data_IF_388998670570
#
_entry.id   IF_388998670570
#
_cell.length_a   1.000
_cell.length_b   1.000
_cell.length_c   1.000
_cell.angle_alpha   90.00
_cell.angle_beta   90.00
_cell.angle_gamma   90.00
#
_symmetry.space_group_name_H-M   'P 1'
#
loop_
_entity.id
_entity.type
_entity.pdbx_description
1 polymer ?
#
# COMPACT_ATOMS: atom_id res chain seq x y z
N UNK A 1 73.81 -22.22 65.60
CA UNK A 1 73.72 -21.20 64.30
C UNK A 1 73.09 -19.76 65.19
N UNK A 2 73.91 -18.87 65.21
CA UNK A 2 73.46 -17.65 66.15
C UNK A 2 72.84 -16.39 65.07
N UNK A 3 71.84 -15.75 65.86
CA UNK A 3 70.67 -14.62 65.64
C UNK A 3 71.38 -13.68 65.22
N UNK A 4 73.01 -13.93 64.61
CA UNK A 4 73.50 -12.90 63.71
C UNK A 4 73.49 -11.82 62.70
N UNK A 5 72.60 -12.62 61.70
CA UNK A 5 72.41 -12.75 60.20
C UNK A 5 71.06 -11.71 60.16
N UNK A 6 70.01 -11.24 60.97
CA UNK A 6 68.99 -10.37 60.59
C UNK A 6 69.26 -9.09 60.88
N UNK A 7 70.38 -8.30 60.60
CA UNK A 7 70.43 -6.64 60.72
C UNK A 7 71.55 -5.99 59.12
N UNK A 8 71.51 -6.45 58.48
CA UNK A 8 71.97 -5.99 57.45
C UNK A 8 70.56 -5.53 56.22
N UNK A 9 70.01 -5.81 56.14
CA UNK A 9 68.63 -5.58 55.33
C UNK A 9 68.10 -4.38 56.04
N UNK A 10 68.41 -3.27 56.52
CA UNK A 10 68.16 -1.73 57.07
C UNK A 10 68.06 -1.39 55.66
N UNK A 11 66.98 -1.77 54.92
CA UNK A 11 66.39 -0.89 53.48
C UNK A 11 65.76 0.59 54.26
N UNK A 12 66.59 1.45 53.98
CA UNK A 12 66.50 2.97 54.21
C UNK A 12 65.44 3.36 53.63
N UNK A 13 63.89 3.76 53.96
CA UNK A 13 63.22 4.57 53.04
C UNK A 13 63.92 5.99 52.20
N UNK A 14 63.74 6.16 50.89
CA UNK A 14 64.35 7.20 50.16
C UNK A 14 63.00 8.28 50.82
N UNK A 15 64.05 9.06 51.40
CA UNK A 15 62.80 10.71 51.74
C UNK A 15 62.29 10.77 49.86
N UNK A 16 60.79 10.66 50.03
CA UNK A 16 60.20 11.50 48.81
C UNK A 16 60.69 13.13 48.01
N UNK A 17 61.82 13.35 47.98
CA UNK A 17 62.00 14.40 47.29
C UNK A 17 60.85 15.06 46.42
N UNK A 18 60.12 15.95 46.95
CA UNK A 18 59.11 17.10 45.98
C UNK A 18 60.07 17.52 44.76
N UNK A 19 59.92 16.51 43.59
CA UNK A 19 59.99 17.34 42.58
C UNK A 19 58.93 18.05 41.68
N UNK A 20 59.33 19.44 41.68
CA UNK A 20 58.44 20.58 41.40
C UNK A 20 57.60 19.65 39.99
N UNK A 21 56.45 20.39 39.76
CA UNK A 21 55.81 20.06 39.01
C UNK A 21 55.87 20.18 37.65
N UNK A 22 56.15 18.90 37.16
CA UNK A 22 56.31 18.59 36.01
C UNK A 22 54.48 19.53 35.56
N UNK A 23 54.69 20.14 34.83
CA UNK A 23 53.48 21.18 33.61
C UNK A 23 52.46 19.70 33.31
N UNK A 24 51.38 20.19 34.24
CA UNK A 24 50.38 19.05 33.49
C UNK A 24 49.73 20.31 32.24
N UNK A 25 50.70 20.46 31.41
CA UNK A 25 49.86 21.41 30.03
C UNK A 25 48.74 20.92 30.29
N UNK A 26 48.05 21.61 30.18
CA UNK A 26 46.22 21.41 30.48
C UNK A 26 45.98 20.97 29.06
N UNK A 27 45.66 19.22 29.07
CA UNK A 27 45.18 18.99 28.18
C UNK A 27 43.91 19.60 27.30
N UNK A 28 44.47 20.04 27.14
CA UNK A 28 43.23 20.43 25.83
C UNK A 28 41.77 20.17 25.58
N UNK A 29 40.83 19.84 26.81
CA UNK A 29 39.58 19.42 26.47
C UNK A 29 38.96 20.38 25.85
N UNK A 30 39.19 19.78 24.18
CA UNK A 30 37.54 20.46 23.28
C UNK A 30 36.87 20.12 24.06
N UNK A 31 36.05 21.10 25.09
CA UNK A 31 34.67 20.82 25.27
C UNK A 31 34.05 20.66 23.55
N UNK A 32 33.74 19.81 23.40
CA UNK A 32 33.07 19.44 22.42
C UNK A 32 31.43 20.02 22.53
N UNK A 33 31.40 21.42 22.38
CA UNK A 33 29.96 22.40 23.01
C UNK A 33 29.01 21.97 22.02
N UNK A 34 28.11 20.72 22.34
CA UNK A 34 26.68 20.52 22.08
C UNK A 34 26.29 21.27 21.03
N UNK A 35 26.65 21.19 19.62
CA UNK A 35 25.90 22.12 18.40
C UNK A 35 24.09 22.74 19.03
N UNK A 36 24.29 23.21 19.77
CA UNK A 36 22.66 23.70 19.76
C UNK A 36 22.05 23.51 18.42
N UNK A 37 21.06 23.00 17.99
CA UNK A 37 20.35 22.97 17.08
C UNK A 37 20.15 24.81 16.35
N UNK A 38 20.22 25.36 15.48
CA UNK A 38 20.84 26.70 15.01
C UNK A 38 19.47 27.04 15.10
N UNK A 39 18.82 28.40 15.49
CA UNK A 39 17.57 28.82 14.82
C UNK A 39 17.05 28.66 13.44
N UNK A 40 18.20 29.00 12.61
CA UNK A 40 17.47 28.34 10.83
C UNK A 40 17.35 26.91 10.85
N UNK A 41 18.05 26.21 11.41
CA UNK A 41 17.43 24.70 11.77
C UNK A 41 16.37 24.14 12.15
N UNK A 42 16.03 25.54 13.35
CA UNK A 42 14.15 25.09 14.07
C UNK A 42 13.36 25.71 12.92
N UNK A 43 13.44 26.80 12.69
CA UNK A 43 12.69 27.19 11.32
C UNK A 43 12.33 25.99 10.13
N UNK A 44 13.62 26.10 9.68
CA UNK A 44 13.41 25.02 8.23
C UNK A 44 12.84 23.60 9.08
N UNK A 45 12.92 23.36 9.82
CA UNK A 45 12.21 21.93 10.40
C UNK A 45 10.91 22.13 10.46
N UNK A 46 10.18 23.56 11.10
CA UNK A 46 9.13 23.82 10.90
C UNK A 46 8.43 24.13 9.47
N UNK A 47 8.97 24.32 9.17
CA UNK A 47 8.20 24.37 7.30
C UNK A 47 8.12 23.59 6.46
N UNK A 48 8.83 22.07 6.53
CA UNK A 48 9.24 21.06 6.73
C UNK A 48 7.74 20.32 7.36
N UNK A 49 8.10 20.37 8.41
CA UNK A 49 6.86 19.69 9.04
C UNK A 49 5.42 20.31 8.61
N UNK A 50 5.44 21.45 7.93
CA UNK A 50 3.95 22.32 7.61
C UNK A 50 3.62 21.89 6.41
N UNK A 51 5.26 21.56 5.57
CA UNK A 51 4.90 21.14 4.28
C UNK A 51 4.47 19.44 4.07
N UNK A 52 4.91 18.91 4.64
CA UNK A 52 4.81 17.43 5.10
C UNK A 52 3.29 17.46 5.34
N UNK A 53 2.84 17.97 6.58
CA UNK A 53 1.35 17.86 6.60
C UNK A 53 0.40 17.96 5.65
N UNK A 54 0.91 19.18 4.74
CA UNK A 54 -0.32 19.51 3.41
C UNK A 54 0.17 18.68 2.81
N UNK A 55 1.15 18.03 2.37
CA UNK A 55 1.14 16.93 1.43
C UNK A 55 0.33 15.51 2.09
N UNK A 56 0.27 15.53 3.36
CA UNK A 56 0.05 14.15 3.76
C UNK A 56 -1.54 14.16 3.52
N UNK A 57 -2.04 15.50 3.82
CA UNK A 57 -3.55 16.05 4.03
C UNK A 57 -4.30 15.79 2.72
N UNK A 58 -3.23 16.40 1.66
CA UNK A 58 -3.85 16.16 0.01
C UNK A 58 -3.64 14.66 -0.62
N UNK A 59 -2.44 14.35 0.27
CA UNK A 59 -2.56 12.88 -0.61
C UNK A 59 -3.52 11.71 0.14
N UNK A 60 -4.37 12.12 1.23
CA UNK A 60 -5.52 11.18 2.17
C UNK A 60 -6.73 12.01 0.94
N UNK A 61 -6.98 13.49 0.92
CA UNK A 61 -8.10 13.65 -0.13
C UNK A 61 -7.71 12.83 -1.35
N UNK A 62 -7.04 12.94 -1.96
CA UNK A 62 -6.31 12.20 -3.13
C UNK A 62 -6.83 10.84 -3.27
N UNK A 63 -6.67 9.89 -2.46
CA UNK A 63 -7.09 8.98 -2.05
C UNK A 63 -8.54 8.33 -1.56
N UNK A 64 -9.12 9.20 -0.89
CA UNK A 64 -10.74 9.19 -0.96
C UNK A 64 -11.02 8.58 -2.68
N UNK A 65 -10.93 8.98 -3.14
CA UNK A 65 -10.52 8.76 -5.20
C UNK A 65 -10.74 7.39 -5.46
N UNK A 66 -9.94 6.85 -4.61
CA UNK A 66 -9.35 5.30 -5.01
C UNK A 66 -10.44 4.41 -4.62
N UNK A 67 -11.15 4.94 -3.30
CA UNK A 67 -12.39 4.14 -2.77
C UNK A 67 -13.49 4.20 -3.41
N UNK A 68 -13.97 5.15 -4.11
CA UNK A 68 -15.30 5.82 -4.45
C UNK A 68 -14.46 4.83 -6.08
N UNK A 69 -13.30 5.11 -6.45
CA UNK A 69 -13.34 4.77 -7.67
C UNK A 69 -13.68 3.13 -8.00
N UNK A 70 -12.67 2.31 -6.76
CA UNK A 70 -13.20 1.14 -6.95
C UNK A 70 -14.44 0.53 -6.66
N UNK A 71 -15.50 1.39 -5.76
CA UNK A 71 -16.51 1.10 -5.56
C UNK A 71 -17.49 1.53 -6.69
N UNK A 72 -17.10 2.38 -7.95
CA UNK A 72 -18.06 2.53 -9.22
C UNK A 72 -17.52 1.59 -9.78
N UNK A 73 -16.35 1.15 -9.79
CA UNK A 73 -16.08 0.08 -11.04
C UNK A 73 -16.78 -1.42 -10.68
N UNK A 74 -16.45 -1.77 -9.24
CA UNK A 74 -17.86 -2.67 -9.13
C UNK A 74 -18.93 -2.53 -9.05
N UNK A 75 -19.84 -1.17 -9.28
CA UNK A 75 -21.24 -0.47 -9.35
C UNK A 75 -20.90 -1.29 -11.00
N UNK A 76 -20.39 -0.75 -12.00
CA UNK A 76 -20.59 -0.72 -12.97
C UNK A 76 -20.21 -2.04 -13.37
N UNK A 77 -19.40 -3.09 -13.04
CA UNK A 77 -19.34 -4.59 -13.52
C UNK A 77 -20.42 -5.48 -13.24
N UNK A 78 -21.04 -4.83 -11.98
CA UNK A 78 -22.70 -5.24 -11.65
C UNK A 78 -23.28 -4.85 -13.03
N UNK A 79 -23.83 -3.86 -13.60
CA UNK A 79 -24.59 -3.12 -14.07
C UNK A 79 -24.42 -4.00 -15.44
N UNK A 80 -23.35 -4.25 -15.62
CA UNK A 80 -22.88 -4.78 -17.00
C UNK A 80 -23.40 -6.32 -17.31
N UNK A 81 -22.92 -6.69 -15.56
CA UNK A 81 -23.31 -8.12 -15.89
C UNK A 81 -24.93 -9.26 -16.06
N UNK A 82 -25.68 -7.65 -15.05
CA UNK A 82 -27.40 -7.49 -15.14
C UNK A 82 -27.59 -7.72 -16.69
N UNK A 83 -27.10 -6.49 -17.45
CA UNK A 83 -27.17 -6.00 -18.81
C UNK A 83 -27.29 -7.50 -19.72
N UNK A 84 -25.87 -8.00 -19.58
CA UNK A 84 -25.84 -9.60 -19.82
C UNK A 84 -26.78 -10.43 -20.03
N UNK A 85 -27.33 -10.43 -18.55
CA UNK A 85 -27.78 -11.54 -18.63
C UNK A 85 -29.35 -11.42 -18.97
N UNK A 86 -29.92 -9.96 -18.94
CA UNK A 86 -30.66 -9.75 -19.48
C UNK A 86 -31.29 -9.71 -21.29
N UNK A 87 -29.88 -9.46 -21.63
CA UNK A 87 -29.74 -9.30 -23.41
C UNK A 87 -29.68 -10.63 -23.56
N UNK A 88 -28.97 -11.74 -22.69
CA UNK A 88 -28.86 -13.26 -23.39
C UNK A 88 -30.05 -14.11 -22.86
N UNK A 89 -31.35 -13.79 -22.21
CA UNK A 89 -32.52 -14.11 -21.88
C UNK A 89 -33.37 -13.45 -22.74
N UNK A 90 -33.42 -12.20 -23.25
CA UNK A 90 -34.18 -11.72 -24.13
C UNK A 90 -33.51 -12.58 -25.42
N UNK A 91 -32.46 -12.77 -26.00
CA UNK A 91 -32.03 -13.62 -26.63
C UNK A 91 -32.45 -14.83 -27.20
N UNK A 92 -32.90 -15.71 -25.98
CA UNK A 92 -33.05 -16.94 -25.59
C UNK A 92 -35.20 -16.77 -26.07
N UNK A 93 -35.53 -15.95 -25.35
CA UNK A 93 -36.85 -15.71 -25.77
C UNK A 93 -37.16 -15.58 -27.21
N UNK A 94 -36.32 -14.69 -28.30
CA UNK A 94 -36.36 -14.70 -29.26
C UNK A 94 -36.29 -16.13 -30.38
N UNK A 95 -35.13 -16.47 -29.67
CA UNK A 95 -35.02 -18.07 -30.46
C UNK A 95 -36.08 -19.08 -30.01
N UNK A 96 -36.74 -18.68 -29.13
CA UNK A 96 -38.03 -19.33 -28.50
C UNK A 96 -39.41 -19.05 -29.56
N UNK A 97 -39.20 -18.38 -29.20
CA UNK A 97 -40.39 -17.30 -30.08
C UNK A 97 -40.31 -17.58 -32.25
N UNK A 98 -39.01 -17.20 -32.17
CA UNK A 98 -38.68 -17.38 -33.54
C UNK A 98 -38.68 -18.93 -34.13
N UNK A 99 -38.53 -20.27 -33.35
CA UNK A 99 -38.82 -21.36 -33.51
C UNK A 99 -40.14 -21.51 -33.85
N UNK A 100 -40.03 -22.14 -35.39
CA UNK A 100 -41.00 -22.80 -36.36
C UNK A 100 -42.24 -23.39 -35.69
N UNK A 101 -41.69 -24.88 -34.72
CA UNK A 101 -42.32 -25.89 -34.52
C UNK A 101 -42.86 -24.99 -33.42
N UNK A 102 -42.86 -24.30 -32.55
CA UNK A 102 -43.47 -23.48 -31.69
C UNK A 102 -45.02 -22.67 -32.43
N UNK A 103 -44.09 -22.05 -33.15
CA UNK A 103 -45.71 -20.95 -34.01
C UNK A 103 -46.18 -22.21 -34.56
N UNK A 104 -46.17 -23.32 -35.35
CA UNK A 104 -46.93 -24.25 -35.36
C UNK A 104 -47.67 -25.08 -34.26
N UNK A 105 -47.29 -25.07 -33.73
CA UNK A 105 -48.09 -25.57 -32.41
C UNK A 105 -49.32 -24.61 -32.11
N UNK A 106 -49.06 -23.61 -31.91
CA UNK A 106 -49.70 -22.52 -31.64
C UNK A 106 -51.09 -22.64 -32.35
N UNK A 107 -50.42 -22.17 -34.06
CA UNK A 107 -51.30 -21.95 -34.47
C UNK A 107 -52.50 -23.42 -34.64
N UNK A 108 -51.88 -24.52 -34.79
CA UNK A 108 -52.78 -25.53 -34.40
C UNK A 108 -53.61 -25.44 -33.59
N UNK A 109 -53.31 -24.89 -32.12
CA UNK A 109 -54.37 -24.84 -31.29
C UNK A 109 -55.25 -23.89 -31.67
N UNK A 110 -54.61 -22.50 -32.02
CA UNK A 110 -56.36 -21.89 -32.45
C UNK A 110 -56.67 -22.21 -33.91
N UNK A 111 -56.75 -23.65 -33.88
CA UNK A 111 -57.40 -24.10 -35.00
C UNK A 111 -57.37 -23.52 -37.02
N UNK A 112 -55.72 -23.52 -36.71
CA UNK A 112 -55.38 -23.68 -38.34
C UNK A 112 -54.99 -24.79 -38.52
N UNK A 113 -55.29 -25.64 -39.56
CA UNK A 113 -55.12 -26.67 -40.04
C UNK A 113 -54.19 -26.99 -41.20
N UNK A 114 -52.88 -27.00 -40.45
CA UNK A 114 -52.03 -26.94 -41.74
C UNK A 114 -51.37 -28.23 -42.59
N UNK A 115 -52.21 -28.34 -43.61
CA UNK A 115 -51.59 -29.29 -44.44
C UNK A 115 -49.90 -29.31 -44.79
N UNK A 116 -50.09 -30.29 -44.80
CA UNK A 116 -48.11 -30.77 -44.81
C UNK A 116 -47.27 -29.71 -46.19
N UNK A 117 -47.60 -28.52 -46.23
CA UNK A 117 -46.83 -28.05 -46.84
C UNK A 117 -45.52 -27.13 -46.76
N UNK A 118 -44.15 -27.47 -47.11
CA UNK A 118 -43.10 -27.22 -46.64
C UNK A 118 -43.05 -25.61 -46.02
N UNK A 119 -42.77 -25.27 -44.88
CA UNK A 119 -42.46 -24.51 -44.08
C UNK A 119 -41.21 -24.00 -44.94
N UNK A 120 -40.89 -22.67 -45.73
CA UNK A 120 -40.21 -21.90 -46.48
C UNK A 120 -39.14 -21.25 -44.80
N UNK A 121 -38.09 -21.95 -44.74
CA UNK A 121 -37.46 -21.54 -43.68
C UNK A 121 -36.55 -20.24 -44.09
N UNK A 122 -37.10 -19.26 -43.08
CA UNK A 122 -36.58 -17.71 -43.39
C UNK A 122 -34.81 -17.84 -42.69
N UNK A 123 -34.59 -18.22 -43.52
CA UNK A 123 -32.84 -18.57 -43.60
C UNK A 123 -32.44 -17.29 -44.88
N UNK A 124 -32.91 -15.95 -44.20
CA UNK A 124 -32.57 -15.10 -45.93
C UNK A 124 -31.78 -14.10 -45.30
N UNK A 125 -30.24 -14.08 -45.37
CA UNK A 125 -29.40 -13.13 -45.16
C UNK A 125 -28.92 -11.99 -43.96
N UNK A 126 -28.15 -12.22 -43.06
CA UNK A 126 -27.47 -11.75 -42.17
C UNK A 126 -26.03 -11.29 -43.06
N UNK A 127 -26.13 -10.33 -43.98
CA UNK A 127 -24.63 -9.86 -43.85
C UNK A 127 -24.02 -8.56 -43.30
#
# INVERSE_FOLDING_TARGET
MSLSEARSYQTSIPQRTRYADHDLQPKKVIKVKSRKITLGEKVLACFFAIGMAVALVYMVSYNANIDSLNREVQRLEREILEQQTINENLSHQVMEYSNPERILMIAKQNGLNIQNTQVKQATSYVE
#
